data_IF_781402919380
#
_entry.id   IF_781402919380
#
_cell.length_a   1.000
_cell.length_b   1.000
_cell.length_c   1.000
_cell.angle_alpha   90.00
_cell.angle_beta   90.00
_cell.angle_gamma   90.00
#
_symmetry.space_group_name_H-M   'P 1'
#
loop_
_entity.id
_entity.type
_entity.pdbx_description
1 polymer ?
#
# COMPACT_ATOMS: atom_id res chain seq x y z
N UNK A 1 -21.00 10.28 -2.33
CA UNK A 1 -22.35 9.73 -2.99
C UNK A 1 -22.03 8.60 -3.88
N UNK A 2 -22.82 7.08 -4.23
CA UNK A 2 -22.65 6.53 -5.31
C UNK A 2 -23.56 6.58 -6.00
N UNK A 3 -24.01 6.95 -6.59
CA UNK A 3 -25.25 6.93 -7.86
C UNK A 3 -24.98 5.92 -9.04
N UNK A 4 -26.08 5.12 -9.10
CA UNK A 4 -26.37 4.31 -10.08
C UNK A 4 -26.00 4.49 -11.26
N UNK A 5 -26.07 4.93 -12.63
CA UNK A 5 -26.31 5.15 -14.12
C UNK A 5 -26.27 4.08 -14.96
N UNK A 6 -27.45 4.21 -15.43
CA UNK A 6 -27.29 2.97 -16.77
C UNK A 6 -26.43 3.67 -18.02
N UNK A 7 -25.43 3.16 -18.61
CA UNK A 7 -24.61 3.27 -20.14
C UNK A 7 -25.12 2.67 -20.86
N UNK A 8 -24.78 2.81 -22.06
CA UNK A 8 -24.63 1.72 -23.16
C UNK A 8 -23.60 0.99 -23.19
N UNK A 9 -23.46 -0.31 -23.31
CA UNK A 9 -22.85 -1.56 -23.78
C UNK A 9 -21.78 -0.89 -24.82
N UNK A 10 -22.16 -0.15 -25.96
CA UNK A 10 -21.03 0.69 -26.53
C UNK A 10 -20.03 1.39 -25.82
N UNK A 11 -20.71 2.33 -24.79
CA UNK A 11 -19.59 3.72 -24.15
C UNK A 11 -19.01 2.76 -22.94
N UNK A 12 -19.73 1.66 -22.59
CA UNK A 12 -19.38 1.04 -21.57
C UNK A 12 -18.09 0.20 -22.09
N UNK A 13 -17.66 -0.26 -23.59
CA UNK A 13 -16.50 -0.76 -24.08
C UNK A 13 -15.39 -0.03 -24.43
N UNK A 14 -15.95 0.98 -24.97
CA UNK A 14 -14.98 1.97 -25.50
C UNK A 14 -14.26 2.53 -24.04
N UNK A 15 -15.02 2.86 -22.81
CA UNK A 15 -14.09 3.01 -21.76
C UNK A 15 -13.19 1.92 -21.24
N UNK A 16 -14.08 0.52 -21.27
CA UNK A 16 -12.84 -0.47 -20.69
C UNK A 16 -11.65 -0.37 -21.88
N UNK A 17 -11.31 0.21 -23.24
CA UNK A 17 -10.46 0.05 -23.68
C UNK A 17 -9.78 1.03 -23.66
N UNK A 18 -10.08 2.26 -23.19
CA UNK A 18 -9.23 3.43 -22.97
C UNK A 18 -8.51 3.41 -20.96
N UNK A 19 -9.52 2.82 -20.48
CA UNK A 19 -9.60 2.91 -18.79
C UNK A 19 -7.92 1.77 -18.89
N UNK A 20 -7.55 0.82 -20.04
CA UNK A 20 -6.65 0.08 -19.44
C UNK A 20 -5.87 0.26 -19.98
N UNK A 21 -5.48 0.96 -21.40
CA UNK A 21 -4.40 2.55 -21.58
C UNK A 21 -4.03 2.87 -21.22
N UNK A 22 -4.99 3.62 -20.08
CA UNK A 22 -4.63 5.27 -19.34
C UNK A 22 -4.62 4.96 -17.95
N UNK A 23 -4.53 3.05 -17.43
CA UNK A 23 -4.15 2.90 -16.20
C UNK A 23 -5.53 3.44 -15.38
N UNK A 24 -6.70 3.83 -15.32
CA UNK A 24 -7.78 4.35 -15.36
C UNK A 24 -8.82 2.89 -15.07
N UNK A 25 -9.61 2.97 -13.56
CA UNK A 25 -11.01 2.09 -13.63
C UNK A 25 -12.01 2.80 -14.85
N UNK A 26 -12.86 1.49 -15.35
CA UNK A 26 -13.98 2.03 -15.80
C UNK A 26 -14.34 3.36 -15.94
N UNK A 27 -15.19 3.69 -14.27
CA UNK A 27 -16.35 4.87 -13.85
C UNK A 27 -15.61 5.72 -13.70
N UNK A 28 -13.86 5.86 -13.66
CA UNK A 28 -13.22 7.08 -13.86
C UNK A 28 -12.70 7.78 -15.09
N UNK A 29 -12.78 6.68 -16.10
CA UNK A 29 -12.40 7.23 -17.60
C UNK A 29 -13.72 7.64 -17.89
N UNK A 30 -14.87 7.14 -17.51
CA UNK A 30 -16.32 7.85 -18.05
C UNK A 30 -16.27 9.13 -17.37
N UNK A 31 -15.96 9.51 -15.98
CA UNK A 31 -15.92 10.70 -15.28
C UNK A 31 -14.74 11.66 -16.20
N UNK A 32 -13.94 11.36 -16.28
CA UNK A 32 -12.64 12.17 -17.15
C UNK A 32 -13.12 12.53 -18.51
N UNK A 33 -13.69 11.67 -19.22
CA UNK A 33 -14.47 12.06 -20.69
C UNK A 33 -15.67 13.08 -20.25
N UNK A 34 -16.71 12.94 -19.17
CA UNK A 34 -17.27 14.04 -18.74
C UNK A 34 -17.08 15.09 -18.12
N UNK A 35 -15.67 15.13 -17.69
CA UNK A 35 -15.30 16.33 -17.21
C UNK A 35 -14.29 17.32 -18.23
N UNK A 36 -13.85 16.56 -19.43
CA UNK A 36 -13.30 17.06 -20.48
C UNK A 36 -14.43 17.90 -21.29
N UNK A 37 -15.68 17.17 -21.22
CA UNK A 37 -16.67 17.40 -22.15
C UNK A 37 -17.39 18.58 -21.72
N UNK A 38 -17.13 18.74 -20.42
CA UNK A 38 -17.67 20.09 -19.67
C UNK A 38 -16.64 21.00 -19.58
N UNK A 39 -15.49 21.21 -19.95
CA UNK A 39 -14.61 21.96 -19.99
C UNK A 39 -14.27 22.53 -21.31
N UNK A 40 -14.49 21.71 -22.11
CA UNK A 40 -14.96 22.02 -23.52
C UNK A 40 -15.95 23.02 -24.08
N UNK A 41 -17.23 22.32 -23.54
CA UNK A 41 -18.40 23.10 -24.11
C UNK A 41 -18.30 24.70 -23.14
N UNK A 42 -17.68 24.97 -22.15
CA UNK A 42 -17.39 26.36 -21.03
C UNK A 42 -16.49 27.28 -21.72
N UNK A 43 -15.13 26.41 -21.97
CA UNK A 43 -13.90 27.34 -23.41
C UNK A 43 -13.96 26.59 -24.68
N UNK A 44 -15.15 26.86 -25.80
CA UNK A 44 -14.92 26.26 -27.26
C UNK A 44 -13.95 27.04 -27.55
N UNK A 45 -13.61 27.95 -27.21
CA UNK A 45 -11.69 28.57 -28.02
C UNK A 45 -10.19 28.11 -27.27
N UNK A 46 -10.50 26.93 -26.10
CA UNK A 46 -9.08 26.36 -25.83
C UNK A 46 -8.86 24.80 -26.67
N UNK A 47 -8.01 24.61 -27.53
CA UNK A 47 -8.23 23.21 -27.48
C UNK A 47 -8.13 22.27 -26.71
N UNK A 48 -9.12 21.00 -27.19
CA UNK A 48 -9.28 19.77 -25.98
C UNK A 48 -7.80 19.47 -25.89
N UNK A 49 -6.75 19.29 -26.44
CA UNK A 49 -5.62 18.60 -25.66
C UNK A 49 -4.97 19.60 -24.52
N UNK A 50 -5.23 20.45 -24.62
CA UNK A 50 -4.56 21.98 -24.02
C UNK A 50 -5.74 21.62 -22.68
N UNK A 51 -6.91 21.25 -22.68
CA UNK A 51 -7.76 20.46 -21.47
C UNK A 51 -7.51 19.48 -20.74
N UNK A 52 -6.84 18.84 -21.91
CA UNK A 52 -6.94 17.18 -21.21
C UNK A 52 -5.88 17.23 -20.39
N UNK A 53 -4.56 18.39 -20.59
CA UNK A 53 -3.05 18.48 -20.01
C UNK A 53 -2.76 19.07 -18.82
N UNK A 54 -4.42 20.15 -18.60
CA UNK A 54 -4.82 21.34 -17.67
C UNK A 54 -5.35 20.32 -16.54
N UNK A 55 -6.38 19.19 -17.04
CA UNK A 55 -6.54 18.29 -16.02
C UNK A 55 -5.82 17.35 -15.04
N UNK A 56 -5.33 16.88 -16.18
CA UNK A 56 -4.37 16.06 -15.76
C UNK A 56 -3.23 16.62 -14.75
N UNK A 57 -2.89 17.41 -14.58
CA UNK A 57 -1.98 18.34 -13.92
C UNK A 57 -2.67 18.89 -12.58
N UNK A 58 -3.96 18.91 -12.87
CA UNK A 58 -4.71 19.93 -11.77
C UNK A 58 -5.03 19.00 -10.74
N UNK A 59 -5.30 17.46 -10.98
CA UNK A 59 -6.81 16.80 -10.50
C UNK A 59 -5.81 15.34 -10.11
N UNK A 60 -5.62 14.87 -8.47
CA UNK A 60 -4.88 13.84 -8.01
C UNK A 60 -5.94 12.66 -8.32
N UNK A 61 -7.17 13.00 -8.88
CA UNK A 61 -7.91 12.01 -8.82
C UNK A 61 -7.84 11.67 -10.56
N UNK A 62 -7.68 12.02 -11.27
CA UNK A 62 -7.15 11.85 -12.46
C UNK A 62 -6.03 11.48 -12.92
N UNK A 63 -4.54 11.70 -12.17
CA UNK A 63 -3.43 11.35 -12.06
C UNK A 63 -3.15 9.95 -11.53
N UNK A 64 -3.55 8.96 -11.94
CA UNK A 64 -3.10 7.64 -10.89
C UNK A 64 -2.15 7.41 -11.74
N UNK A 65 -0.66 7.26 -11.27
CA UNK A 65 0.25 6.49 -10.68
C UNK A 65 -0.43 5.67 -10.05
N UNK A 66 -0.10 4.14 -10.30
CA UNK A 66 -0.92 3.25 -9.82
C UNK A 66 -0.67 3.55 -8.17
N UNK A 67 -1.73 4.03 -7.32
CA UNK A 67 -1.58 4.27 -6.18
C UNK A 67 -3.09 3.08 -5.65
N UNK A 68 -2.67 2.18 -5.34
CA UNK A 68 -2.95 0.66 -4.60
C UNK A 68 -3.52 1.46 -3.08
N UNK A 69 -4.36 2.49 -3.38
CA UNK A 69 -4.84 2.67 -1.99
C UNK A 69 -6.37 2.69 -1.81
N UNK A 70 -7.36 2.44 -1.52
CA UNK A 70 -8.43 2.69 -0.77
C UNK A 70 -9.09 3.77 -0.17
N UNK A 71 -9.55 4.94 -0.79
CA UNK A 71 -9.63 6.85 -0.17
C UNK A 71 -10.11 6.63 1.06
N UNK A 72 -11.36 5.75 1.58
CA UNK A 72 -11.81 5.63 2.65
C UNK A 72 -11.02 6.03 4.19
N UNK A 73 -9.93 5.28 4.46
CA UNK A 73 -9.05 5.28 5.96
C UNK A 73 -8.01 6.28 5.42
N UNK A 74 -7.62 6.97 4.63
CA UNK A 74 -6.82 7.64 3.83
C UNK A 74 -6.08 8.87 5.20
N UNK A 75 -6.14 8.83 6.69
CA UNK A 75 -5.33 9.25 7.72
C UNK A 75 -4.47 7.91 8.43
N UNK A 76 -5.49 6.87 8.44
CA UNK A 76 -4.92 6.12 9.65
C UNK A 76 -4.10 5.07 9.02
N UNK A 77 -4.72 4.41 7.99
CA UNK A 77 -3.61 3.74 7.01
C UNK A 77 -2.50 4.11 6.38
N UNK A 78 -2.39 4.93 6.22
CA UNK A 78 -0.62 5.13 5.89
C UNK A 78 -0.15 5.21 6.96
N UNK A 79 -0.08 5.87 8.41
CA UNK A 79 0.63 6.18 9.59
C UNK A 79 0.48 4.33 9.59
N UNK A 80 -0.73 3.38 9.90
CA UNK A 80 -0.07 2.10 10.31
C UNK A 80 0.48 1.31 9.22
N UNK A 81 0.48 1.26 8.11
CA UNK A 81 1.13 1.09 7.18
C UNK A 81 3.28 1.89 7.39
N UNK A 82 3.30 2.55 7.95
CA UNK A 82 4.39 3.27 7.87
C UNK A 82 5.29 2.57 9.37
N UNK A 83 4.36 1.94 10.90
CA UNK A 83 4.35 2.00 11.80
C UNK A 83 4.49 0.15 11.57
N UNK A 84 3.97 -0.50 10.40
CA UNK A 84 4.01 -1.83 10.60
C UNK A 84 5.49 -2.54 9.55
N UNK A 85 5.93 -1.34 8.99
CA UNK A 85 7.10 -1.62 8.41
C UNK A 85 8.34 -1.17 8.99
N UNK A 86 7.99 -0.42 10.09
CA UNK A 86 9.17 0.35 11.44
C UNK A 86 9.05 -0.90 11.71
N UNK A 87 8.12 -1.63 12.30
CA UNK A 87 8.40 -2.63 13.30
C UNK A 87 9.09 -4.00 12.67
N UNK A 88 8.46 -4.20 11.36
CA UNK A 88 9.63 -5.41 10.41
C UNK A 88 10.67 -4.97 10.35
N UNK A 89 11.04 -3.77 9.97
CA UNK A 89 12.82 -3.12 10.25
C UNK A 89 13.14 -3.79 10.97
N UNK A 90 12.52 -2.76 12.59
CA UNK A 90 13.04 -3.36 14.17
C UNK A 90 13.12 -4.96 14.43
N UNK A 91 12.28 -5.76 14.19
CA UNK A 91 12.60 -7.07 14.34
C UNK A 91 13.26 -7.97 13.58
N UNK A 92 13.83 -7.37 11.99
CA UNK A 92 14.90 -8.03 11.46
C UNK A 92 16.32 -7.36 12.23
N UNK A 93 16.12 -6.25 12.75
CA UNK A 93 17.63 -5.57 13.26
C UNK A 93 17.80 -6.18 14.52
N UNK A 94 16.58 -6.16 15.28
CA UNK A 94 16.58 -7.42 16.93
C UNK A 94 17.21 -8.85 16.42
N UNK A 95 16.48 -9.79 15.61
CA UNK A 95 17.16 -10.88 15.12
C UNK A 95 18.49 -10.74 15.05
N UNK A 96 18.75 -9.79 13.78
CA UNK A 96 20.20 -9.89 13.64
C UNK A 96 21.24 -9.56 14.96
N UNK A 97 20.72 -8.65 15.68
CA UNK A 97 21.00 -8.67 17.04
C UNK A 97 21.73 -9.88 17.70
N UNK A 98 20.77 -10.60 18.24
CA UNK A 98 20.72 -11.72 19.35
C UNK A 98 21.46 -12.46 18.02
N UNK A 99 21.83 -12.85 17.05
CA UNK A 99 22.46 -13.66 15.97
C UNK A 99 23.76 -13.43 16.18
N UNK A 100 24.02 -12.23 16.62
CA UNK A 100 25.23 -11.51 16.66
C UNK A 100 25.68 -12.02 18.39
N UNK A 101 25.18 -11.25 19.02
CA UNK A 101 25.16 -12.21 20.46
C UNK A 101 25.33 -13.64 20.74
N UNK A 102 24.34 -14.18 20.02
CA UNK A 102 25.02 -15.72 20.26
C UNK A 102 25.74 -16.37 19.37
N UNK A 103 26.27 -15.05 18.52
CA UNK A 103 27.71 -15.97 17.93
C UNK A 103 29.35 -15.21 18.66
N UNK A 104 28.82 -14.48 19.20
CA UNK A 104 29.57 -13.59 20.56
C UNK A 104 30.28 -14.74 21.48
N UNK A 105 28.89 -15.22 21.76
CA UNK A 105 28.80 -15.87 23.30
C UNK A 105 29.73 -17.13 23.16
N UNK A 106 30.29 -17.68 22.30
CA UNK A 106 31.58 -18.42 22.09
C UNK A 106 31.00 -19.96 21.12
N UNK A 107 31.25 -21.22 20.95
CA UNK A 107 31.28 -21.95 20.48
C UNK A 107 30.06 -23.01 20.99
N UNK A 108 29.09 -23.37 20.35
CA UNK A 108 27.92 -23.71 20.69
C UNK A 108 27.95 -25.39 21.38
N UNK A 109 27.68 -25.37 22.72
CA UNK A 109 27.60 -26.51 23.34
C UNK A 109 26.24 -27.36 22.91
N UNK A 110 26.49 -28.49 22.86
CA UNK A 110 25.47 -29.34 22.42
C UNK A 110 24.26 -29.42 23.50
N UNK A 111 23.12 -29.55 23.01
CA UNK A 111 22.19 -29.35 24.00
C UNK A 111 21.54 -30.39 23.87
N UNK A 112 22.01 -31.46 24.65
CA UNK A 112 21.96 -32.88 25.25
C UNK A 112 20.89 -33.18 26.50
N UNK A 113 20.49 -34.50 26.47
CA UNK A 113 19.40 -34.05 27.58
C UNK A 113 19.81 -33.87 29.13
N UNK A 114 21.08 -34.37 29.27
CA UNK A 114 21.41 -33.71 30.30
C UNK A 114 21.95 -32.53 31.17
N UNK A 115 21.98 -31.59 29.56
CA UNK A 115 22.25 -30.41 29.52
C UNK A 115 21.36 -29.86 30.56
N UNK A 116 19.58 -29.58 29.63
CA UNK A 116 18.24 -29.84 29.74
C UNK A 116 18.00 -29.64 31.66
N UNK A 117 18.27 -31.41 31.49
CA UNK A 117 18.22 -31.32 33.65
C UNK A 117 18.89 -30.85 34.57
N UNK A 118 20.40 -30.62 34.19
CA UNK A 118 21.30 -29.76 34.90
C UNK A 118 20.67 -27.99 34.57
N UNK A 119 19.97 -27.39 33.54
CA UNK A 119 19.32 -26.14 33.79
C UNK A 119 18.24 -26.29 34.57
N UNK A 120 17.72 -26.61 34.86
CA UNK A 120 16.15 -27.28 35.78
C UNK A 120 16.86 -27.19 37.23
N UNK A 121 17.75 -27.92 37.12
CA UNK A 121 18.28 -27.99 38.95
C UNK A 121 18.64 -26.64 39.03
N UNK A 122 19.19 -25.66 38.18
CA UNK A 122 19.73 -24.55 39.15
C UNK A 122 18.74 -23.63 38.87
N UNK A 123 17.25 -23.84 38.20
CA UNK A 123 16.20 -22.84 38.45
C UNK A 123 15.44 -23.05 39.79
N UNK A 124 15.84 -24.50 40.21
CA UNK A 124 14.97 -24.29 41.41
C UNK A 124 15.86 -24.06 42.93
N UNK A 125 16.98 -23.89 42.33
CA UNK A 125 17.58 -23.50 43.87
C UNK A 125 17.66 -22.21 43.98
N UNK A 126 17.23 -21.20 42.52
CA UNK A 126 17.23 -19.84 43.19
C UNK A 126 15.61 -19.07 43.75
N UNK A 127 14.99 -20.09 43.31
CA UNK A 127 13.46 -19.50 44.59
C UNK A 127 13.70 -20.19 46.30
N UNK A 128 14.92 -20.44 47.00
CA UNK A 128 15.26 -20.25 48.17
C UNK A 128 16.52 -19.55 49.08
N UNK A 129 15.87 -18.38 48.53
CA UNK A 129 16.39 -16.83 49.95
C UNK A 129 15.23 -16.13 49.85
#
# INVERSE_FOLDING_TARGET
MSASIRISDDLYRMAQKAAATDFRSIPQQIEYWARIGSAALDNPELPTPFIRETLLTGDPLINHQPTEVKQSVARTGYVRELILRDQGEKSIARLRQLLLEGLESGSGVPADEAWWKNMNVLADQDDTE
#
